data_IF_032683900824
#
_entry.id   IF_032683900824
#
_cell.length_a   1.000
_cell.length_b   1.000
_cell.length_c   1.000
_cell.angle_alpha   90.00
_cell.angle_beta   90.00
_cell.angle_gamma   90.00
#
_symmetry.space_group_name_H-M   'P 1'
#
loop_
_entity.id
_entity.type
_entity.pdbx_description
1 polymer ?
#
# COMPACT_ATOMS: atom_id res chain seq x y z
N UNK A 1 12.55 11.44 -6.52
CA UNK A 1 13.75 11.91 -5.69
C UNK A 1 14.50 11.04 -4.84
N UNK A 2 15.42 10.38 -5.05
CA UNK A 2 16.05 9.34 -4.52
C UNK A 2 16.56 9.63 -3.44
N UNK A 3 16.71 9.14 -2.33
CA UNK A 3 17.01 8.99 -0.56
C UNK A 3 19.02 9.22 -1.33
N UNK A 4 19.13 8.55 -1.86
CA UNK A 4 20.80 8.05 -2.23
C UNK A 4 21.55 9.58 -2.69
N UNK A 5 20.82 10.75 -3.57
CA UNK A 5 21.41 11.53 -3.74
C UNK A 5 21.59 12.60 -2.92
N UNK A 6 20.81 12.19 -1.44
CA UNK A 6 21.26 13.43 -0.15
C UNK A 6 21.94 12.80 0.83
N UNK A 7 23.04 12.05 0.75
CA UNK A 7 24.27 11.28 0.86
C UNK A 7 24.10 11.03 2.95
N UNK A 8 22.74 10.35 3.00
CA UNK A 8 22.63 9.90 4.15
C UNK A 8 22.67 8.65 4.10
N UNK A 9 23.35 8.49 5.22
CA UNK A 9 23.93 6.88 5.52
C UNK A 9 23.06 5.92 5.08
N UNK A 10 22.92 4.25 4.77
CA UNK A 10 22.02 3.70 4.78
C UNK A 10 21.53 3.11 6.24
N UNK A 11 20.24 3.42 6.13
CA UNK A 11 19.43 3.24 7.24
C UNK A 11 19.71 1.38 7.45
N UNK A 12 20.05 1.08 8.20
CA UNK A 12 20.31 -0.50 8.83
C UNK A 12 19.08 -0.91 8.48
N UNK A 13 18.68 -2.21 8.24
CA UNK A 13 17.71 -2.43 7.36
C UNK A 13 16.80 -2.78 8.96
N UNK A 14 15.16 -2.11 9.12
CA UNK A 14 14.32 -2.65 10.29
C UNK A 14 14.73 -3.63 10.60
N UNK A 15 14.47 -4.08 12.22
CA UNK A 15 14.26 -5.37 12.18
C UNK A 15 12.50 -5.95 12.68
N UNK A 16 12.15 -5.78 11.74
CA UNK A 16 10.62 -6.04 11.27
C UNK A 16 10.03 -7.80 11.73
N UNK A 17 9.82 -7.69 13.17
CA UNK A 17 9.68 -8.84 13.81
C UNK A 17 9.01 -10.10 12.89
N UNK A 18 10.10 -11.28 12.69
CA UNK A 18 9.14 -12.11 12.07
C UNK A 18 8.36 -12.94 11.81
N UNK A 19 7.43 -12.82 13.10
CA UNK A 19 6.04 -12.74 13.32
C UNK A 19 4.89 -12.15 12.27
N UNK A 20 5.31 -10.90 12.73
CA UNK A 20 5.02 -9.89 11.82
C UNK A 20 5.12 -10.20 9.62
N UNK A 21 5.92 -10.30 9.56
CA UNK A 21 6.06 -10.80 7.99
C UNK A 21 5.49 -11.94 8.18
N UNK A 22 5.48 -12.81 8.73
CA UNK A 22 4.29 -14.28 8.77
C UNK A 22 3.14 -13.55 9.05
N UNK A 23 2.41 -13.17 9.98
CA UNK A 23 1.29 -12.70 10.06
C UNK A 23 0.61 -11.91 8.90
N UNK A 24 1.26 -10.55 8.18
CA UNK A 24 1.14 -10.00 6.89
C UNK A 24 1.44 -10.85 5.95
N UNK A 25 1.92 -11.72 5.68
CA UNK A 25 2.11 -12.95 4.51
C UNK A 25 0.70 -13.73 3.95
N UNK A 26 0.38 -14.43 5.66
CA UNK A 26 -0.82 -15.54 5.77
C UNK A 26 -1.84 -14.37 5.30
N UNK A 27 -2.21 -13.09 5.53
CA UNK A 27 -3.20 -12.29 5.58
C UNK A 27 -3.38 -12.14 3.69
N UNK A 28 -2.09 -11.61 2.96
CA UNK A 28 -2.07 -11.43 1.85
C UNK A 28 -2.25 -12.36 0.70
N UNK A 29 -1.77 -13.96 1.31
CA UNK A 29 -2.27 -14.72 0.55
C UNK A 29 -3.35 -15.52 0.41
N UNK A 30 -4.35 -14.83 1.65
CA UNK A 30 -5.80 -15.18 1.30
C UNK A 30 -6.23 -14.34 0.86
N UNK A 31 -6.00 -13.03 0.44
CA UNK A 31 -6.43 -12.10 -0.37
C UNK A 31 -6.20 -12.60 -2.20
N UNK A 32 -5.08 -12.93 -2.08
CA UNK A 32 -4.71 -13.49 -3.91
C UNK A 32 -5.56 -14.75 -3.56
N UNK A 33 -5.57 -15.96 -2.89
CA UNK A 33 -6.62 -16.90 -3.21
C UNK A 33 -8.01 -16.58 -3.10
N UNK A 34 -8.76 -15.28 -2.71
CA UNK A 34 -10.18 -15.40 -2.83
C UNK A 34 -10.34 -14.14 -3.84
N UNK A 35 -9.36 -13.75 -4.66
CA UNK A 35 -9.02 -12.63 -5.52
C UNK A 35 -10.23 -12.90 -6.53
N UNK A 36 -11.16 -12.36 -6.90
CA UNK A 36 -11.95 -12.31 -7.68
C UNK A 36 -12.95 -10.96 -8.74
N UNK A 37 -13.38 -11.13 -9.69
CA UNK A 37 -13.69 -9.94 -10.49
C UNK A 37 -14.91 -9.22 -9.78
N UNK A 38 -15.80 -10.42 -8.87
CA UNK A 38 -16.96 -9.89 -8.39
C UNK A 38 -16.75 -10.19 -7.12
N UNK A 39 -16.48 -9.16 -6.18
CA UNK A 39 -16.21 -9.22 -4.68
C UNK A 39 -17.69 -9.05 -4.10
N UNK A 40 -18.10 -10.40 -3.46
CA UNK A 40 -19.14 -10.60 -3.10
C UNK A 40 -19.53 -9.62 -1.58
N UNK A 41 -18.57 -9.09 -1.21
CA UNK A 41 -18.87 -7.73 -0.48
C UNK A 41 -17.90 -6.31 -0.50
N UNK A 42 -18.23 -5.46 0.07
CA UNK A 42 -17.42 -3.92 0.08
C UNK A 42 -16.37 -4.37 0.57
N UNK A 43 -16.21 -4.98 1.81
CA UNK A 43 -14.88 -5.15 2.61
C UNK A 43 -13.58 -6.13 1.45
N UNK A 44 -14.04 -6.97 0.93
CA UNK A 44 -13.87 -8.18 -0.38
C UNK A 44 -12.44 -6.93 -1.23
N UNK A 45 -13.63 -5.97 -1.72
CA UNK A 45 -13.65 -5.06 -2.90
C UNK A 45 -12.88 -4.44 -2.13
N UNK A 46 -12.38 -3.60 -1.33
CA UNK A 46 -11.87 -2.90 -0.52
C UNK A 46 -10.15 -3.12 -0.34
N UNK A 47 -10.18 -5.02 0.13
CA UNK A 47 -9.15 -5.97 0.38
C UNK A 47 -8.33 -5.60 -1.14
N UNK A 48 -9.15 -6.23 -2.17
CA UNK A 48 -8.46 -6.69 -3.42
C UNK A 48 -8.07 -4.81 -4.21
N UNK A 49 -8.54 -3.86 -3.85
CA UNK A 49 -8.39 -2.42 -4.39
C UNK A 49 -7.39 -2.16 -3.69
N UNK A 50 -6.96 -2.43 -2.33
CA UNK A 50 -5.64 -2.14 -1.49
C UNK A 50 -4.30 -2.90 -1.93
N UNK A 51 -4.93 -3.97 -2.42
CA UNK A 51 -4.02 -5.27 -2.71
C UNK A 51 -3.43 -4.59 -4.27
N UNK A 52 -4.62 -4.25 -5.46
CA UNK A 52 -3.93 -4.22 -6.64
C UNK A 52 -3.34 -2.83 -6.83
N UNK A 53 -3.68 -1.56 -5.65
CA UNK A 53 -2.74 -0.44 -5.66
C UNK A 53 -0.91 -0.38 -4.94
N UNK A 54 -1.09 -1.61 -3.75
CA UNK A 54 0.32 -1.97 -3.80
C UNK A 54 1.31 -2.66 -4.91
N UNK A 55 0.67 -3.76 -5.00
CA UNK A 55 1.39 -4.64 -6.51
C UNK A 55 1.90 -3.40 -7.30
N UNK A 56 0.58 -2.51 -8.26
CA UNK A 56 1.25 -1.40 -9.16
C UNK A 56 2.15 -0.17 -8.49
N UNK A 57 2.09 0.23 -7.27
CA UNK A 57 2.71 1.21 -6.84
C UNK A 57 4.10 0.86 -6.63
N UNK A 58 4.48 -0.42 -5.94
CA UNK A 58 5.88 -1.10 -5.67
C UNK A 58 6.40 -1.81 -6.85
N UNK A 59 5.28 -2.31 -8.01
CA UNK A 59 6.02 -2.63 -8.93
C UNK A 59 6.43 -3.96 -8.46
N UNK A 60 5.36 -4.94 -8.50
CA UNK A 60 5.42 -6.38 -7.84
C UNK A 60 4.25 -7.11 -7.75
N UNK A 61 4.62 -8.27 -8.10
CA UNK A 61 3.72 -9.06 -8.42
C UNK A 61 4.08 -10.34 -7.29
N UNK A 62 2.48 -10.69 -6.89
CA UNK A 62 2.32 -12.05 -5.90
C UNK A 62 3.13 -11.21 -4.32
N UNK A 63 3.20 -12.24 -3.03
CA UNK A 63 3.48 -11.81 -1.95
C UNK A 63 5.31 -11.94 -1.93
N UNK A 64 5.95 -13.57 -2.03
CA UNK A 64 7.14 -13.98 -2.27
C UNK A 64 7.61 -13.75 -3.59
N UNK A 65 6.21 -14.04 -4.61
CA UNK A 65 6.43 -14.09 -5.86
C UNK A 65 5.71 -14.24 -6.76
N UNK A 66 5.44 -13.94 -7.89
CA UNK A 66 3.98 -13.98 -9.01
C UNK A 66 3.53 -15.48 -8.97
N UNK A 67 4.36 -16.19 -8.83
CA UNK A 67 3.54 -17.69 -8.69
C UNK A 67 2.27 -17.67 -7.63
N UNK A 68 2.62 -16.71 -6.39
CA UNK A 68 1.40 -17.44 -5.61
C UNK A 68 0.28 -17.19 -6.49
N UNK A 69 -0.14 -16.17 -7.47
CA UNK A 69 -1.53 -16.09 -8.34
C UNK A 69 -1.67 -17.47 -8.82
N UNK A 70 -0.79 -18.75 -9.64
CA UNK A 70 -1.25 -19.80 -9.62
C UNK A 70 -2.30 -20.84 -8.19
N UNK A 71 -2.06 -19.91 -7.29
CA UNK A 71 -2.90 -21.00 -6.52
C UNK A 71 -4.87 -20.16 -6.13
N UNK A 72 -5.01 -19.00 -6.82
CA UNK A 72 -5.89 -18.32 -7.19
C UNK A 72 -6.88 -19.56 -7.68
N UNK A 73 -7.91 -19.23 -7.59
CA UNK A 73 -9.12 -20.30 -7.97
C UNK A 73 -9.80 -19.93 -9.13
N UNK A 74 -9.80 -18.50 -9.42
CA UNK A 74 -10.35 -18.03 -10.60
C UNK A 74 -9.19 -18.12 -11.89
N UNK A 75 -8.39 -18.13 -11.72
CA UNK A 75 -7.10 -18.22 -12.78
C UNK A 75 -6.96 -19.50 -12.82
N UNK A 76 -6.70 -20.93 -11.97
CA UNK A 76 -6.92 -21.72 -12.15
C UNK A 76 -8.13 -22.60 -13.20
N UNK A 77 -9.30 -21.74 -12.87
CA UNK A 77 -10.78 -22.58 -13.69
C UNK A 77 -10.77 -22.17 -14.73
N UNK A 78 -10.23 -20.71 -15.03
CA UNK A 78 -10.28 -20.58 -16.72
C UNK A 78 -9.51 -20.81 -17.58
N UNK A 79 -10.69 -21.06 -18.82
CA UNK A 79 -10.07 -21.16 -20.27
C UNK A 79 -9.27 -20.64 -20.63
N UNK A 80 -8.95 -18.97 -20.33
CA UNK A 80 -8.18 -17.95 -20.88
C UNK A 80 -6.58 -18.28 -20.21
N UNK A 81 -5.42 -17.53 -20.32
CA UNK A 81 -4.63 -17.48 -19.94
C UNK A 81 -5.01 -15.83 -18.83
N UNK A 82 -4.86 -16.07 -17.38
CA UNK A 82 -5.55 -15.16 -16.35
C UNK A 82 -3.72 -14.18 -15.36
N UNK A 83 -3.83 -13.17 -15.70
CA UNK A 83 -3.12 -12.80 -14.34
C UNK A 83 -3.72 -11.36 -13.79
N UNK A 84 -3.66 -11.09 -12.55
CA UNK A 84 -3.66 -9.67 -11.74
C UNK A 84 -2.91 -8.50 -12.79
N UNK A 85 -3.84 -8.09 -13.57
CA UNK A 85 -3.70 -6.68 -14.11
C UNK A 85 -2.78 -5.32 -13.52
N UNK A 86 -3.09 -5.49 -11.81
CA UNK A 86 -2.51 -4.63 -11.33
C UNK A 86 -0.73 -4.73 -11.23
N UNK A 87 -0.27 -6.22 -11.29
CA UNK A 87 1.12 -6.48 -11.50
C UNK A 87 1.25 -6.72 -13.24
N UNK A 88 0.90 -5.80 -14.06
CA UNK A 88 1.15 -5.78 -15.68
C UNK A 88 2.31 -4.90 -15.88
N UNK A 89 3.44 -5.23 -16.65
CA UNK A 89 4.25 -4.43 -16.68
C UNK A 89 4.04 -3.25 -17.77
N UNK A 90 3.66 -2.23 -17.10
CA UNK A 90 3.22 -1.09 -17.58
C UNK A 90 3.96 -0.45 -18.91
N UNK A 91 3.48 -0.26 -20.70
CA UNK A 91 3.97 -0.22 -21.59
C UNK A 91 4.54 1.82 -21.26
N UNK A 92 5.19 1.38 -22.51
CA UNK A 92 5.51 3.35 -22.74
C UNK A 92 4.40 4.20 -22.67
N UNK A 93 3.21 3.93 -23.40
CA UNK A 93 2.33 4.75 -23.04
C UNK A 93 0.85 4.51 -22.08
N UNK A 94 1.56 3.55 -21.27
CA UNK A 94 -0.08 4.10 -20.01
C UNK A 94 0.13 5.27 -19.30
N UNK A 95 -0.99 5.56 -19.19
CA UNK A 95 -1.37 6.46 -17.83
C UNK A 95 -0.81 5.82 -16.76
N UNK A 96 0.50 6.27 -16.00
CA UNK A 96 0.94 5.50 -14.75
C UNK A 96 0.30 5.94 -13.78
N UNK A 97 -0.68 6.33 -13.83
CA UNK A 97 -1.76 7.34 -13.00
C UNK A 97 -2.89 6.35 -12.35
N UNK A 98 -3.25 5.38 -13.39
CA UNK A 98 -4.70 4.39 -12.99
C UNK A 98 -4.22 3.47 -12.61
N UNK A 99 -4.59 2.92 -11.88
CA UNK A 99 -4.08 1.26 -11.14
C UNK A 99 -5.00 0.22 -11.98
N UNK A 100 -4.59 -0.39 -12.55
CA UNK A 100 -5.59 -1.53 -13.30
C UNK A 100 -5.95 -2.78 -12.18
N UNK A 101 -7.39 -2.64 -12.45
CA UNK A 101 -7.99 -3.73 -11.34
C UNK A 101 -8.28 -4.91 -11.92
N UNK A 102 -8.37 -6.17 -10.84
CA UNK A 102 -9.09 -7.48 -11.89
C UNK A 102 -7.83 -8.34 -12.55
N UNK A 103 -8.46 -9.28 -13.61
CA UNK A 103 -7.83 -9.97 -13.68
C UNK A 103 -7.64 -9.77 -15.79
N UNK A 104 -6.44 -9.67 -16.01
CA UNK A 104 -5.87 -9.19 -17.42
C UNK A 104 -6.06 -11.18 -18.17
N UNK A 105 -6.40 -10.70 -19.78
CA UNK A 105 -6.03 -12.08 -19.93
C UNK A 105 -4.81 -11.72 -21.42
N UNK A 106 -4.20 -12.49 -22.03
CA UNK A 106 -3.82 -12.57 -23.26
C UNK A 106 -3.45 -13.86 -23.53
N UNK A 107 -4.31 -14.01 -25.30
CA UNK A 107 -4.64 -15.06 -25.63
C UNK A 107 -3.85 -15.75 -26.46
N UNK A 108 -2.21 -14.55 -26.74
CA UNK A 108 -1.61 -15.28 -27.38
C UNK A 108 -0.43 -16.23 -26.58
N UNK A 109 -0.72 -16.19 -25.00
CA UNK A 109 0.23 -16.96 -24.05
C UNK A 109 0.13 -18.25 -24.09
N UNK A 110 0.92 -18.97 -23.52
CA UNK A 110 0.87 -20.34 -23.23
C UNK A 110 0.18 -20.77 -21.94
N UNK A 111 -0.85 -21.26 -21.91
CA UNK A 111 -1.63 -21.53 -20.42
C UNK A 111 -0.45 -22.06 -19.66
N UNK A 112 0.21 -23.50 -20.41
CA UNK A 112 1.23 -24.11 -19.40
C UNK A 112 2.69 -23.62 -19.07
N UNK A 113 2.55 -22.25 -19.59
CA UNK A 113 3.56 -21.31 -19.12
C UNK A 113 3.32 -20.28 -18.26
N UNK A 114 3.49 -20.12 -17.36
CA UNK A 114 3.28 -18.99 -16.02
C UNK A 114 4.18 -18.04 -16.36
N UNK A 115 5.52 -18.40 -16.57
CA UNK A 115 7.27 -17.88 -17.05
C UNK A 115 7.07 -16.27 -18.20
N UNK A 116 5.79 -16.86 -18.77
CA UNK A 116 5.74 -15.87 -20.33
C UNK A 116 4.67 -14.65 -19.43
N UNK A 117 4.16 -14.40 -18.19
CA UNK A 117 3.26 -13.89 -18.06
C UNK A 117 3.56 -12.38 -17.81
N UNK A 118 3.35 -11.00 -18.46
CA UNK A 118 4.12 -10.08 -18.86
C UNK A 118 3.71 -9.16 -17.44
N UNK A 119 3.91 -9.37 -16.31
CA UNK A 119 4.00 -9.17 -14.70
C UNK A 119 5.38 -8.67 -14.64
N UNK A 120 5.14 -7.86 -13.17
CA UNK A 120 6.64 -8.09 -12.56
C UNK A 120 7.04 -9.30 -11.73
N UNK A 121 8.15 -9.85 -11.74
CA UNK A 121 8.77 -10.92 -11.56
C UNK A 121 8.93 -11.03 -10.19
N UNK A 122 9.33 -10.36 -9.19
CA UNK A 122 9.49 -10.10 -7.94
C UNK A 122 8.21 -9.75 -7.07
N UNK A 123 8.55 -10.70 -5.74
CA UNK A 123 7.41 -10.47 -5.30
C UNK A 123 7.24 -9.11 -4.09
N UNK A 124 6.34 -8.37 -3.68
CA UNK A 124 5.86 -7.70 -2.95
C UNK A 124 6.48 -7.63 -1.72
N UNK A 125 6.98 -8.79 -1.04
CA UNK A 125 6.94 -8.21 0.76
C UNK A 125 8.65 -7.69 0.72
N UNK A 126 9.33 -8.21 -0.47
CA UNK A 126 10.84 -7.80 -0.63
C UNK A 126 10.60 -6.13 -0.96
N UNK A 127 9.78 -5.75 -1.72
CA UNK A 127 9.63 -4.97 -2.76
C UNK A 127 8.94 -3.45 -1.91
N UNK A 128 7.85 -3.96 -1.04
CA UNK A 128 7.44 -3.38 -0.07
C UNK A 128 8.29 -2.90 1.02
N UNK A 129 9.77 -4.04 1.32
CA UNK A 129 10.50 -3.50 2.28
C UNK A 129 11.46 -2.43 2.07
N UNK A 130 11.97 -2.36 0.44
CA UNK A 130 12.98 -1.50 -0.24
C UNK A 130 12.37 -0.15 -0.24
N UNK A 131 10.85 -0.18 -0.85
CA UNK A 131 10.33 0.98 -0.85
C UNK A 131 10.25 1.91 0.67
N UNK A 132 9.77 1.22 1.37
CA UNK A 132 9.70 1.40 3.07
C UNK A 132 11.32 2.07 3.65
N UNK A 133 12.39 1.03 2.67
CA UNK A 133 13.63 1.82 3.32
C UNK A 133 14.11 3.08 2.62
N UNK A 134 13.97 3.36 1.13
CA UNK A 134 13.52 4.13 0.61
C UNK A 134 13.21 5.57 0.77
N UNK A 135 12.10 5.45 1.31
CA UNK A 135 11.00 6.27 1.94
C UNK A 135 11.21 6.70 3.15
N UNK A 136 11.68 5.92 4.02
CA UNK A 136 11.47 5.73 6.18
C UNK A 136 11.92 7.35 6.19
N UNK A 137 12.74 8.53 5.56
CA UNK A 137 12.95 9.71 6.10
C UNK A 137 11.64 10.83 5.74
N UNK A 138 11.49 10.08 4.78
CA UNK A 138 9.97 11.28 4.17
C UNK A 138 8.48 11.04 5.24
N UNK A 139 8.60 9.93 5.51
CA UNK A 139 7.45 8.99 6.51
C UNK A 139 7.91 9.29 7.61
N UNK A 140 9.00 9.29 8.16
CA UNK A 140 9.08 10.41 9.72
C UNK A 140 8.88 11.50 9.38
N UNK A 141 9.30 12.20 9.02
CA UNK A 141 8.86 13.74 8.75
C UNK A 141 7.55 14.35 8.29
N UNK A 142 6.77 13.30 7.85
CA UNK A 142 5.48 13.84 7.80
C UNK A 142 5.03 12.92 9.16
N UNK A 143 5.15 12.38 9.64
CA UNK A 143 5.32 11.46 11.46
C UNK A 143 5.30 12.94 12.20
N UNK A 144 6.44 13.51 12.50
CA UNK A 144 6.89 14.44 12.80
C UNK A 144 6.37 16.13 12.66
N UNK A 145 6.12 16.22 11.39
CA UNK A 145 5.06 17.47 11.00
C UNK A 145 3.41 17.32 11.35
N UNK A 146 2.89 15.95 11.08
CA UNK A 146 1.88 16.10 12.40
C UNK A 146 1.97 16.45 13.40
N UNK A 147 2.68 15.47 14.22
CA UNK A 147 2.59 15.52 15.99
C UNK A 147 3.05 16.91 16.37
N UNK A 148 3.72 17.97 15.44
CA UNK A 148 4.28 19.58 15.76
C UNK A 148 2.95 20.13 15.28
N UNK A 149 1.81 20.20 14.39
CA UNK A 149 0.39 20.69 14.55
C UNK A 149 -0.30 20.54 15.19
N UNK A 150 -0.45 19.42 16.12
CA UNK A 150 -1.50 18.66 16.77
C UNK A 150 -1.14 19.43 18.45
N UNK A 151 0.51 19.45 18.21
CA UNK A 151 0.62 20.34 19.74
C UNK A 151 0.48 21.67 19.54
N UNK A 152 0.24 22.56 18.38
CA UNK A 152 0.24 23.67 18.06
C UNK A 152 -1.23 24.05 18.13
N UNK A 153 -2.37 22.83 17.68
CA UNK A 153 -3.53 23.16 18.19
C UNK A 153 -4.47 22.56 19.66
N UNK A 154 -3.40 21.90 20.55
CA UNK A 154 -3.65 21.93 21.84
C UNK A 154 -3.42 23.51 22.05
N UNK A 155 -2.19 23.84 21.87
CA UNK A 155 -1.93 25.16 22.93
C UNK A 155 -2.82 26.37 22.98
N UNK A 156 -3.21 26.14 20.99
CA UNK A 156 -3.93 27.16 20.96
C UNK A 156 -5.29 27.48 21.44
N UNK A 157 -5.55 26.15 21.28
CA UNK A 157 -7.37 25.74 22.10
C UNK A 157 -7.42 26.12 23.78
N UNK A 158 -6.11 25.84 24.42
CA UNK A 158 -5.89 26.07 25.96
C UNK A 158 -5.90 27.78 25.97
N UNK A 159 -5.10 28.30 25.54
CA UNK A 159 -5.32 29.92 24.79
C UNK A 159 -6.65 30.77 24.61
N UNK A 160 -7.22 30.26 24.04
CA UNK A 160 -8.57 30.34 23.43
C UNK A 160 -9.34 30.25 24.56
N UNK A 161 -9.73 29.24 25.11
CA UNK A 161 -10.79 28.79 26.46
C UNK A 161 -10.18 29.90 27.12
N UNK A 162 -8.70 30.23 28.00
CA UNK A 162 -8.08 31.02 29.02
C UNK A 162 -8.74 32.54 28.45
N UNK A 163 -8.98 32.73 27.85
CA UNK A 163 -9.08 34.24 26.97
C UNK A 163 -10.43 34.22 27.02
N UNK A 164 -11.48 33.41 26.52
CA UNK A 164 -12.66 33.70 27.10
C UNK A 164 -13.37 33.43 28.31
N UNK A 165 -12.48 32.21 29.23
CA UNK A 165 -13.10 32.27 30.70
C UNK A 165 -12.79 34.07 31.25
N UNK A 166 -11.55 34.79 30.78
CA UNK A 166 -11.14 35.54 31.63
C UNK A 166 -11.92 37.08 31.27
N UNK A 167 -12.97 37.00 30.17
CA UNK A 167 -13.49 37.78 29.25
C UNK A 167 -15.22 37.86 30.24
N UNK A 168 -15.74 36.61 30.73
CA UNK A 168 -17.38 36.51 31.20
C UNK A 168 -16.66 36.89 32.60
N UNK A 169 -15.72 36.77 33.54
CA UNK A 169 -15.48 36.92 35.04
C UNK A 169 -15.50 38.41 35.05
N UNK A 170 -14.96 39.60 34.16
CA UNK A 170 -15.13 41.01 33.94
C UNK A 170 -16.50 41.44 34.05
N UNK A 171 -17.58 40.71 33.59
CA UNK A 171 -18.80 41.58 33.49
C UNK A 171 -19.85 40.95 34.78
N UNK A 172 -19.17 40.21 35.34
CA UNK A 172 -20.14 40.59 36.76
C UNK A 172 -19.89 41.54 37.63
N UNK A 173 -21.26 42.27 38.08
CA UNK A 173 -20.95 43.48 38.82
C UNK A 173 -20.48 43.07 40.28
N UNK A 174 -19.91 43.25 40.53
CA UNK A 174 -19.43 42.62 42.18
C UNK A 174 -21.08 43.52 43.12
N UNK A 175 -21.65 42.90 43.65
CA UNK A 175 -22.44 43.94 44.79
C UNK A 175 -21.67 44.00 46.05
#
# INVERSE_FOLDING_TARGET
MNAARLGFKAIPDPHIPPQLKQEVGNVVMDIIRDYKVNASSSREESLQEAWDYVQAQVECCGWVSFYNWTENWEIQNSTEVLYPCSCEKAQEEDNRHIVKKGFCSNSTLNKNNTDNWPVHKEGCMEKVQEWLQENLAILLGVCAGVALIELLGLLLSICLCRHIHSEDYSKVPKY
#
